data_IF_586563403137
#
_entry.id   IF_586563403137
#
_cell.length_a   1.000
_cell.length_b   1.000
_cell.length_c   1.000
_cell.angle_alpha   90.00
_cell.angle_beta   90.00
_cell.angle_gamma   90.00
#
_symmetry.space_group_name_H-M   'P 1'
#
loop_
_entity.id
_entity.type
_entity.pdbx_description
1 polymer ?
#
# COMPACT_ATOMS: atom_id res chain seq x y z
N UNK A 1 5.05 22.29 8.81
CA UNK A 1 5.97 22.11 10.55
C UNK A 1 5.91 21.02 10.33
N UNK A 2 7.18 20.49 10.56
CA UNK A 2 7.43 18.67 10.17
C UNK A 2 6.97 18.50 11.59
N UNK A 3 6.06 17.45 11.60
CA UNK A 3 5.38 16.83 13.56
C UNK A 3 7.23 16.02 14.14
N UNK A 4 7.49 16.52 14.84
CA UNK A 4 8.38 15.44 15.50
C UNK A 4 8.02 13.70 15.59
N UNK A 5 8.85 12.50 15.23
CA UNK A 5 8.67 11.23 15.52
C UNK A 5 7.63 11.19 16.30
N UNK A 6 6.88 10.42 16.04
CA UNK A 6 5.49 9.87 16.55
C UNK A 6 5.82 8.78 16.87
N UNK A 7 5.29 7.95 18.22
CA UNK A 7 5.42 7.22 19.25
C UNK A 7 4.94 6.13 18.25
N UNK A 8 4.30 6.11 16.95
CA UNK A 8 3.65 4.79 15.90
C UNK A 8 4.76 4.42 15.44
N UNK A 9 6.04 5.03 15.46
CA UNK A 9 7.29 5.10 14.33
C UNK A 9 7.90 4.13 14.86
N UNK A 10 7.83 2.50 13.91
CA UNK A 10 9.26 1.45 14.57
C UNK A 10 10.22 1.54 13.14
N UNK A 11 11.20 1.50 14.05
CA UNK A 11 12.58 1.00 12.98
C UNK A 11 12.91 -0.29 13.28
N UNK A 12 12.52 -1.48 12.22
CA UNK A 12 12.97 -2.63 12.63
C UNK A 12 14.52 -3.44 11.52
N UNK A 13 15.61 -3.60 12.40
CA UNK A 13 16.18 -4.32 11.60
C UNK A 13 16.12 -5.85 11.54
N UNK A 14 15.58 -6.31 9.78
CA UNK A 14 15.81 -7.28 9.54
C UNK A 14 16.81 -8.04 8.96
N UNK A 15 17.06 -9.58 9.18
CA UNK A 15 17.95 -9.83 8.50
C UNK A 15 17.03 -10.87 7.02
N UNK A 16 17.90 -9.90 5.96
CA UNK A 16 17.84 -10.44 4.35
C UNK A 16 18.33 -11.75 4.08
N UNK A 17 18.43 -11.99 2.80
CA UNK A 17 19.15 -13.43 2.41
C UNK A 17 20.31 -13.21 2.09
N UNK A 18 20.68 -11.58 1.59
CA UNK A 18 21.69 -10.92 0.82
C UNK A 18 22.58 -10.10 1.55
N UNK A 19 21.32 -9.36 2.47
CA UNK A 19 21.96 -8.57 3.24
C UNK A 19 21.48 -7.77 4.29
N UNK A 20 21.78 -6.77 5.43
CA UNK A 20 20.76 -6.61 6.55
C UNK A 20 19.28 -5.48 5.82
N UNK A 21 18.14 -5.47 5.91
CA UNK A 21 17.47 -4.64 5.45
C UNK A 21 16.64 -3.94 6.66
N UNK A 22 16.75 -2.53 6.47
CA UNK A 22 15.49 -1.66 7.50
C UNK A 22 14.13 -1.67 6.76
N UNK A 23 12.94 -1.63 7.98
CA UNK A 23 11.61 -1.38 7.99
C UNK A 23 11.58 -0.46 8.41
N UNK A 24 10.42 0.90 8.28
CA UNK A 24 10.18 2.00 9.18
C UNK A 24 8.46 1.96 8.91
N UNK A 25 8.11 1.08 10.03
CA UNK A 25 6.61 1.04 9.79
C UNK A 25 5.98 2.23 10.65
N UNK A 26 4.78 2.78 9.85
CA UNK A 26 4.01 4.04 10.20
C UNK A 26 2.41 3.36 9.87
N UNK A 27 1.42 3.86 11.18
CA UNK A 27 0.71 3.64 10.84
C UNK A 27 -0.24 5.32 10.40
N UNK A 28 -1.59 5.36 9.27
CA UNK A 28 -1.70 6.38 8.73
C UNK A 28 -3.10 7.03 9.52
N UNK A 29 -3.51 7.62 10.02
CA UNK A 29 -4.65 8.40 10.34
C UNK A 29 -5.79 7.81 9.99
N UNK A 30 -6.21 7.08 9.02
CA UNK A 30 -7.10 6.10 8.28
C UNK A 30 -6.83 4.67 9.49
N UNK A 31 -5.96 4.79 9.68
CA UNK A 31 -5.46 3.32 10.27
C UNK A 31 -4.74 2.31 9.23
N UNK A 32 -4.51 2.52 7.84
CA UNK A 32 -4.00 1.74 6.54
C UNK A 32 -2.29 2.02 7.31
N UNK A 33 -1.73 0.19 7.08
CA UNK A 33 -0.24 0.76 7.37
C UNK A 33 0.56 1.33 6.15
N UNK A 34 1.73 1.97 6.48
CA UNK A 34 2.86 2.23 5.13
C UNK A 34 4.06 1.72 5.94
N UNK A 35 4.81 0.95 5.40
CA UNK A 35 6.37 0.41 5.71
C UNK A 35 6.97 0.71 4.70
N UNK A 36 8.22 1.31 5.07
CA UNK A 36 9.13 1.59 4.23
C UNK A 36 10.48 0.96 4.01
N UNK A 37 10.91 0.27 3.34
CA UNK A 37 12.12 -0.52 2.89
C UNK A 37 13.57 0.24 2.25
N UNK A 38 14.61 0.22 2.86
CA UNK A 38 15.76 0.76 2.50
C UNK A 38 16.82 -0.71 2.92
N UNK A 39 17.93 -0.55 2.62
CA UNK A 39 19.26 -1.32 2.56
C UNK A 39 20.30 -0.10 3.89
N UNK A 40 19.32 0.90 3.81
CA UNK A 40 19.87 1.75 4.82
C UNK A 40 18.59 2.56 5.81
N UNK A 41 18.98 2.56 6.92
CA UNK A 41 18.00 3.17 7.96
C UNK A 41 16.89 4.21 6.64
N UNK A 42 15.08 4.39 6.46
CA UNK A 42 14.75 5.11 6.46
C UNK A 42 14.55 5.87 6.90
N UNK A 43 14.65 7.26 6.67
CA UNK A 43 15.02 8.89 7.15
C UNK A 43 14.08 9.85 6.48
N UNK A 44 13.29 9.55 5.78
CA UNK A 44 12.05 10.59 5.04
C UNK A 44 11.69 11.34 6.17
N UNK A 45 11.06 11.99 5.63
CA UNK A 45 10.48 13.38 6.89
C UNK A 45 8.86 13.06 7.15
N UNK A 46 8.59 12.75 8.09
CA UNK A 46 6.72 12.58 7.43
C UNK A 46 6.37 14.04 7.30
N UNK A 47 5.09 14.08 6.55
CA UNK A 47 4.18 15.11 5.91
C UNK A 47 2.95 14.97 6.06
N UNK A 48 2.37 15.34 4.75
CA UNK A 48 0.50 15.20 4.77
C UNK A 48 0.14 14.13 4.22
N UNK A 49 -1.05 13.37 4.85
CA UNK A 49 -1.20 12.04 4.61
C UNK A 49 -2.25 11.87 3.39
N UNK A 50 -2.65 11.08 2.84
CA UNK A 50 -3.46 11.40 1.84
C UNK A 50 -5.05 10.37 2.64
N UNK A 51 -5.84 10.62 3.25
CA UNK A 51 -6.43 9.63 3.69
C UNK A 51 -7.67 8.97 2.91
N UNK A 52 -8.14 7.96 3.24
CA UNK A 52 -8.65 6.45 2.31
C UNK A 52 -10.41 7.61 2.91
N UNK A 53 -11.26 7.26 1.98
CA UNK A 53 -12.64 7.56 2.13
C UNK A 53 -13.68 6.32 2.80
N UNK A 54 -13.01 5.36 3.84
CA UNK A 54 -13.71 4.80 4.55
C UNK A 54 -13.79 3.48 4.29
N UNK A 55 -14.44 2.23 4.83
CA UNK A 55 -14.54 0.82 4.89
C UNK A 55 -15.55 0.24 3.18
N UNK A 56 -15.18 -0.18 3.00
CA UNK A 56 -15.84 -0.57 1.83
C UNK A 56 -16.26 -2.51 1.35
N UNK A 57 -17.29 -2.55 1.55
CA UNK A 57 -17.35 -3.85 1.36
C UNK A 57 -17.46 -4.55 -0.04
N UNK A 58 -16.43 -6.11 0.01
CA UNK A 58 -16.26 -6.91 -1.16
C UNK A 58 -16.88 -8.13 -0.62
N UNK A 59 -17.55 -8.78 -1.89
CA UNK A 59 -18.15 -10.01 -1.71
C UNK A 59 -17.37 -10.91 -2.33
N UNK A 60 -17.67 -12.02 -2.12
CA UNK A 60 -17.53 -13.22 -3.09
C UNK A 60 -18.90 -13.66 -3.32
N UNK A 61 -19.09 -14.13 -4.92
CA UNK A 61 -19.97 -14.59 -5.30
C UNK A 61 -19.64 -15.72 -6.08
N UNK A 62 -20.50 -16.78 -5.99
CA UNK A 62 -20.66 -17.50 -6.60
C UNK A 62 -21.32 -17.90 -8.36
N UNK A 63 -20.33 -18.18 -9.49
CA UNK A 63 -20.92 -18.03 -10.74
C UNK A 63 -21.70 -19.53 -10.77
N UNK A 64 -23.24 -20.17 -10.76
CA UNK A 64 -23.34 -21.20 -10.61
C UNK A 64 -23.35 -22.14 -12.09
N UNK A 65 -23.26 -21.48 -13.32
CA UNK A 65 -23.21 -21.96 -14.30
C UNK A 65 -21.66 -22.31 -14.98
N UNK A 66 -20.94 -21.57 -14.65
CA UNK A 66 -19.41 -21.60 -14.65
C UNK A 66 -18.34 -22.52 -13.57
N UNK A 67 -19.07 -22.71 -11.79
CA UNK A 67 -18.67 -23.03 -10.80
C UNK A 67 -17.71 -22.14 -10.43
N UNK A 68 -17.47 -20.94 -11.01
CA UNK A 68 -16.28 -20.48 -10.45
C UNK A 68 -16.42 -19.08 -9.41
N UNK A 69 -15.87 -18.70 -8.81
CA UNK A 69 -16.34 -17.46 -7.56
C UNK A 69 -15.36 -16.20 -8.31
N UNK A 70 -15.91 -15.37 -8.27
CA UNK A 70 -15.56 -13.42 -8.71
C UNK A 70 -15.84 -13.22 -7.41
N UNK A 71 -15.02 -11.96 -7.36
CA UNK A 71 -14.92 -10.85 -6.14
C UNK A 71 -15.53 -9.87 -6.75
N UNK A 72 -16.90 -9.08 -5.98
CA UNK A 72 -17.64 -8.34 -6.20
C UNK A 72 -17.54 -6.75 -5.44
N UNK A 73 -16.83 -6.06 -5.98
CA UNK A 73 -16.06 -4.67 -5.31
C UNK A 73 -16.61 -3.47 -5.72
N UNK A 74 -18.19 -3.00 -5.20
CA UNK A 74 -18.91 -1.73 -6.02
C UNK A 74 -17.84 -0.54 -6.13
N UNK A 75 -17.30 -0.36 -5.19
CA UNK A 75 -16.52 0.77 -4.67
C UNK A 75 -15.40 1.18 -5.82
N UNK A 76 -14.60 0.59 -6.45
CA UNK A 76 -14.14 0.40 -7.59
C UNK A 76 -14.27 0.79 -8.88
N UNK A 77 -16.01 0.79 -8.92
CA UNK A 77 -16.48 1.58 -10.09
C UNK A 77 -16.20 3.28 -10.56
N UNK A 78 -16.14 3.74 -9.70
CA UNK A 78 -15.93 4.88 -9.21
C UNK A 78 -14.51 5.56 -9.52
N UNK A 79 -14.04 4.37 -9.56
CA UNK A 79 -12.40 4.96 -9.06
C UNK A 79 -11.59 5.33 -10.26
N UNK A 80 -11.16 6.81 -10.11
CA UNK A 80 -10.53 8.11 -10.95
C UNK A 80 -9.37 7.07 -11.55
N UNK A 81 -9.08 7.43 -12.96
CA UNK A 81 -8.53 6.98 -13.84
C UNK A 81 -7.08 7.41 -13.62
N UNK A 82 -6.46 7.84 -14.13
CA UNK A 82 -4.93 8.11 -13.95
C UNK A 82 -5.27 9.79 -13.57
N UNK A 83 -4.13 10.25 -12.33
CA UNK A 83 -4.18 11.30 -11.84
C UNK A 83 -3.08 12.26 -13.19
N UNK A 84 -3.01 13.59 -12.88
CA UNK A 84 -2.17 14.50 -13.87
C UNK A 84 -0.99 13.87 -12.93
N UNK A 85 0.76 13.79 -14.13
CA UNK A 85 2.05 13.80 -13.45
C UNK A 85 2.22 14.79 -11.93
N UNK A 86 1.66 15.75 -12.47
CA UNK A 86 1.76 16.96 -10.90
C UNK A 86 0.87 16.32 -9.99
N UNK A 87 0.26 15.95 -9.62
CA UNK A 87 -0.53 14.98 -8.69
C UNK A 87 -0.68 13.61 -8.23
N UNK A 88 0.48 13.02 -9.06
CA UNK A 88 0.76 11.92 -8.35
C UNK A 88 0.89 11.19 -6.95
N UNK A 89 -0.26 10.55 -6.42
CA UNK A 89 -0.57 10.19 -5.07
C UNK A 89 0.75 9.41 -4.36
N UNK A 90 1.21 9.21 -5.62
CA UNK A 90 2.54 7.76 -4.93
C UNK A 90 3.44 8.18 -4.98
N UNK A 91 3.79 9.55 -5.27
CA UNK A 91 5.41 10.38 -5.36
C UNK A 91 5.70 10.15 -3.63
N UNK A 92 6.93 10.72 -3.20
CA UNK A 92 7.63 11.10 -2.45
C UNK A 92 6.62 12.17 -1.69
N UNK A 93 6.29 12.70 -0.36
CA UNK A 93 5.53 13.85 -0.22
C UNK A 93 6.87 15.06 -0.15
N UNK A 94 6.39 16.39 -0.44
CA UNK A 94 7.07 17.58 -0.53
C UNK A 94 5.91 18.65 0.59
N UNK A 95 7.11 19.52 1.57
CA UNK A 95 6.66 20.90 1.51
C UNK A 95 6.15 21.43 0.66
N UNK A 96 4.63 21.71 1.09
CA UNK A 96 4.18 22.70 -0.14
C UNK A 96 3.47 21.75 -1.66
N UNK A 97 3.29 20.22 -0.90
CA UNK A 97 2.39 19.69 -1.83
C UNK A 97 1.41 18.79 -1.42
N UNK A 98 0.32 18.37 -2.59
CA UNK A 98 -0.91 17.95 -2.10
C UNK A 98 -0.75 16.89 -1.12
N UNK A 99 -1.26 16.25 -0.28
CA UNK A 99 -1.51 14.92 0.38
C UNK A 99 -1.28 13.56 -0.70
N UNK A 100 -0.02 12.44 -0.22
CA UNK A 100 0.51 11.69 -0.75
C UNK A 100 0.23 10.26 -0.36
N UNK A 101 0.36 9.03 -0.84
CA UNK A 101 -0.07 7.80 -0.30
C UNK A 101 0.69 7.41 0.71
N UNK A 102 2.10 7.53 0.49
CA UNK A 102 3.57 7.56 1.02
C UNK A 102 3.66 9.05 1.62
N UNK A 103 3.57 9.22 2.80
CA UNK A 103 3.29 10.62 3.62
C UNK A 103 4.83 11.04 3.47
N UNK A 104 6.28 10.42 3.48
CA UNK A 104 7.59 10.54 3.23
C UNK A 104 8.31 11.22 2.53
N UNK A 105 8.96 12.62 3.10
CA UNK A 105 9.93 12.83 1.70
C UNK A 105 11.15 12.05 0.85
N UNK A 106 11.12 11.21 1.41
CA UNK A 106 12.61 10.24 1.11
C UNK A 106 12.32 8.63 1.07
N UNK A 107 12.26 7.94 0.27
CA UNK A 107 12.01 6.35 0.57
C UNK A 107 12.68 5.76 -0.70
N UNK A 108 13.36 4.41 -0.29
CA UNK A 108 13.95 3.52 -1.42
C UNK A 108 12.82 2.27 -2.09
N UNK A 109 12.18 2.59 -0.96
CA UNK A 109 10.78 1.25 -1.76
C UNK A 109 9.88 1.39 -0.36
N UNK A 110 8.19 1.66 -0.71
CA UNK A 110 7.26 1.64 0.03
C UNK A 110 6.18 0.75 -0.17
N UNK A 111 5.85 -0.45 0.87
CA UNK A 111 4.52 -1.23 0.51
C UNK A 111 3.14 -0.55 1.76
N UNK A 112 1.87 -0.21 0.97
CA UNK A 112 1.44 0.01 2.25
C UNK A 112 -0.14 -0.29 1.48
N UNK A 113 -1.36 -0.16 2.49
CA UNK A 113 -2.49 -0.81 2.13
C UNK A 113 -3.28 -0.34 1.27
N UNK A 114 -3.54 -0.82 0.23
CA UNK A 114 -4.66 -0.17 -1.10
C UNK A 114 -5.69 0.57 -0.63
N UNK A 115 -5.58 1.73 -0.82
CA UNK A 115 -7.31 2.62 -0.48
C UNK A 115 -8.30 1.48 -1.03
N UNK A 116 -8.01 1.30 -2.29
CA UNK A 116 -9.21 0.71 -3.09
C UNK A 116 -9.11 -0.63 -3.13
N UNK A 117 -8.89 -1.75 -1.99
CA UNK A 117 -8.55 -2.20 -1.68
C UNK A 117 -9.95 -3.27 -2.57
N UNK A 118 -9.52 -4.24 -3.08
CA UNK A 118 -10.68 -5.44 -3.26
C UNK A 118 -10.94 -6.82 -2.70
N UNK A 119 -10.10 -6.74 -1.32
CA UNK A 119 -10.33 -7.71 0.05
C UNK A 119 -10.44 -6.69 1.03
N UNK A 120 -11.44 -7.30 2.33
CA UNK A 120 -11.22 -6.57 3.46
C UNK A 120 -10.45 -7.50 4.64
N UNK A 121 -9.75 -6.98 5.69
CA UNK A 121 -9.41 -7.39 6.57
C UNK A 121 -10.93 -7.64 8.01
N UNK A 122 -10.81 -8.62 8.17
CA UNK A 122 -11.74 -8.62 9.28
C UNK A 122 -13.09 -9.36 9.66
N UNK A 123 -13.84 -9.93 10.09
CA UNK A 123 -15.13 -9.95 10.01
C UNK A 123 -16.08 -9.02 9.07
N UNK A 124 -16.60 -9.64 7.57
CA UNK A 124 -17.27 -8.64 6.93
C UNK A 124 -18.74 -8.87 7.20
N UNK A 125 -19.48 -9.73 8.13
CA UNK A 125 -20.45 -10.43 7.73
C UNK A 125 -21.11 -11.17 6.64
N UNK A 126 -22.02 -11.80 6.48
CA UNK A 126 -22.59 -12.30 5.41
C UNK A 126 -23.40 -11.43 4.66
N UNK A 127 -23.31 -10.96 3.44
CA UNK A 127 -24.56 -10.57 2.95
C UNK A 127 -25.85 -11.56 2.05
N UNK A 128 -26.61 -11.61 3.10
CA UNK A 128 -27.77 -11.76 2.69
C UNK A 128 -27.90 -11.70 0.99
N UNK A 129 -27.66 -13.40 0.42
CA UNK A 129 -28.13 -13.31 -1.40
C UNK A 129 -28.55 -14.23 -1.36
N UNK A 130 -29.49 -14.74 -2.32
CA UNK A 130 -30.32 -15.88 -2.66
C UNK A 130 -28.68 -16.88 -3.68
N UNK A 131 -27.96 -16.24 -4.03
CA UNK A 131 -26.55 -17.49 -4.67
C UNK A 131 -25.79 -17.41 -3.42
N UNK A 132 -25.13 -18.70 -3.48
CA UNK A 132 -23.56 -18.67 -3.11
C UNK A 132 -22.74 -17.66 -2.93
N UNK A 133 -22.52 -16.83 -1.63
CA UNK A 133 -21.82 -15.32 -1.71
C UNK A 133 -20.93 -15.85 0.17
N UNK A 134 -20.05 -15.45 -0.12
CA UNK A 134 -18.97 -15.69 1.28
C UNK A 134 -18.32 -13.53 1.43
N UNK A 135 -17.92 -13.25 2.45
CA UNK A 135 -16.87 -12.50 2.84
C UNK A 135 -15.60 -12.65 1.75
N UNK A 136 -14.87 -11.70 1.40
CA UNK A 136 -13.69 -11.34 0.05
C UNK A 136 -12.90 -11.22 1.23
N UNK A 137 -12.55 -11.78 1.88
CA UNK A 137 -11.18 -11.58 2.98
C UNK A 137 -10.05 -11.39 2.35
N UNK A 138 -9.07 -10.93 3.29
CA UNK A 138 -7.14 -11.08 2.69
C UNK A 138 -6.95 -9.32 2.76
N UNK A 139 -5.82 -9.18 2.12
CA UNK A 139 -4.90 -7.75 2.41
C UNK A 139 -4.47 -7.48 0.98
N UNK A 140 -4.61 -6.48 0.22
CA UNK A 140 -4.63 -5.85 -0.48
C UNK A 140 -3.26 -4.64 -0.45
N UNK A 141 -2.12 -4.81 -0.99
CA UNK A 141 -1.12 -3.90 -0.98
C UNK A 141 -0.88 -3.17 -1.79
N UNK A 142 0.09 -2.27 -2.21
CA UNK A 142 0.62 -1.30 -2.87
C UNK A 142 1.88 -1.45 -2.95
N UNK A 143 2.76 -1.66 -4.03
CA UNK A 143 4.50 -1.93 -3.57
C UNK A 143 4.42 -1.01 -4.70
N UNK A 144 5.57 0.02 -4.11
CA UNK A 144 6.30 1.31 -4.57
C UNK A 144 7.84 1.30 -4.92
N UNK A 145 8.46 0.54 -6.10
CA UNK A 145 9.24 -0.05 -5.84
C UNK A 145 10.67 0.80 -6.14
N UNK A 146 10.59 2.49 -6.31
CA UNK A 146 11.21 3.80 -6.44
C UNK A 146 10.12 5.21 -6.26
N UNK A 147 11.04 5.84 -5.97
CA UNK A 147 10.79 7.25 -5.94
C UNK A 147 10.66 8.11 -7.16
N UNK A 148 11.31 7.61 -8.07
CA UNK A 148 10.76 8.26 -9.48
C UNK A 148 9.69 7.80 -10.13
N UNK A 149 8.90 8.60 -10.54
CA UNK A 149 7.63 8.38 -11.11
C UNK A 149 7.69 7.61 -13.18
N UNK A 150 8.63 7.90 -13.09
CA UNK A 150 9.00 7.15 -14.00
C UNK A 150 9.67 5.54 -14.34
N UNK A 151 10.13 4.74 -15.51
CA UNK A 151 10.91 4.05 -14.97
C UNK A 151 10.27 2.14 -14.98
N UNK A 152 11.15 1.55 -15.15
CA UNK A 152 9.95 0.09 -14.92
C UNK A 152 11.81 -1.22 -14.12
N UNK A 153 11.07 -2.14 -13.98
CA UNK A 153 11.59 -3.25 -13.47
C UNK A 153 13.08 -3.36 -13.83
N UNK A 154 13.29 -3.05 -15.02
CA UNK A 154 14.37 -3.20 -15.76
C UNK A 154 15.50 -1.67 -15.42
N UNK A 155 15.08 -0.60 -15.57
CA UNK A 155 16.20 0.15 -15.35
C UNK A 155 16.23 0.77 -14.12
N UNK A 156 15.54 -0.03 -13.05
CA UNK A 156 15.79 0.50 -11.27
C UNK A 156 17.06 0.05 -10.78
N UNK A 157 17.63 -0.61 -11.50
CA UNK A 157 19.17 -1.75 -11.02
C UNK A 157 19.20 -2.45 -10.27
N UNK A 158 20.31 -3.66 -9.92
CA UNK A 158 20.41 -4.31 -9.63
C UNK A 158 19.75 -4.80 -7.96
N UNK A 159 20.45 -3.58 -7.67
CA UNK A 159 20.25 -3.35 -5.62
C UNK A 159 18.85 -3.32 -5.53
N UNK A 160 18.44 -2.26 -6.44
CA UNK A 160 16.70 -1.68 -6.20
C UNK A 160 15.96 -3.82 -6.60
N UNK A 161 16.26 -4.14 -7.06
CA UNK A 161 15.57 -5.34 -7.43
C UNK A 161 15.58 -6.24 -6.46
N UNK A 162 16.72 -6.66 -5.70
CA UNK A 162 17.05 -7.52 -4.44
C UNK A 162 16.46 -6.51 -3.43
N UNK A 163 16.43 -5.39 -2.95
CA UNK A 163 15.63 -4.85 -2.23
C UNK A 163 13.95 -5.12 -2.38
N UNK A 164 13.58 -4.83 -3.37
CA UNK A 164 12.15 -5.50 -3.92
C UNK A 164 11.81 -6.73 -3.38
N UNK A 165 12.57 -8.01 -3.53
CA UNK A 165 12.59 -9.20 -3.37
C UNK A 165 12.45 -9.23 -1.61
N UNK A 166 13.34 -8.95 -0.97
CA UNK A 166 13.56 -9.07 0.40
C UNK A 166 12.47 -8.25 0.68
N UNK A 167 12.26 -7.56 0.56
CA UNK A 167 10.85 -6.78 0.94
C UNK A 167 9.37 -7.59 0.60
N UNK A 168 9.45 -8.05 -0.38
CA UNK A 168 8.28 -9.06 -0.54
C UNK A 168 8.30 -10.19 0.44
N UNK A 169 9.13 -10.62 0.03
CA UNK A 169 10.01 -12.39 1.78
C UNK A 169 9.26 -11.66 2.71
N UNK A 170 9.79 -10.09 3.46
CA UNK A 170 9.27 -10.23 4.73
C UNK A 170 7.70 -9.85 4.84
N UNK A 171 6.68 -9.70 4.07
CA UNK A 171 5.54 -9.60 3.74
C UNK A 171 4.96 -10.87 3.64
#
# INVERSE_FOLDING_TARGET
MARPMDEDETIVKLQGRSQILYRRDHIKADGRSVSLYGFSSPSGLAGLELVGLGNHRSELRRDPLRNTWAIYSPHRQSRTFMPARTADPLAPWRAGSAPTEIPFSEFELAIFDNQFSSLQTGDAGSVPSQWASGPATGHCEVVVYTSESEGDLQSIGQERRVLLIEALIDR
#
